data_IF_192205886358
#
_entry.id   IF_192205886358
#
_cell.length_a   1.000
_cell.length_b   1.000
_cell.length_c   1.000
_cell.angle_alpha   90.00
_cell.angle_beta   90.00
_cell.angle_gamma   90.00
#
_symmetry.space_group_name_H-M   'P 1'
#
loop_
_entity.id
_entity.type
_entity.pdbx_description
1 polymer ?
#
# COMPACT_ATOMS: atom_id res chain seq x y z
N UNK A 1 46.26 -52.32 21.86
CA UNK A 1 44.97 -53.02 21.61
C UNK A 1 44.95 -51.93 20.73
N UNK A 2 44.90 -52.39 18.78
CA UNK A 2 44.78 -51.46 17.99
C UNK A 2 43.36 -51.34 17.74
N UNK A 3 42.44 -50.24 17.56
CA UNK A 3 41.49 -50.28 17.10
C UNK A 3 41.55 -50.31 15.85
N UNK A 4 41.00 -50.85 14.61
CA UNK A 4 40.33 -50.96 13.52
C UNK A 4 39.80 -49.67 13.01
N UNK A 5 40.17 -48.47 12.36
CA UNK A 5 38.96 -47.64 11.99
C UNK A 5 37.84 -48.10 10.73
N UNK A 6 36.40 -48.37 11.64
CA UNK A 6 35.57 -48.46 10.77
C UNK A 6 35.57 -47.66 9.50
N UNK A 7 36.08 -47.45 8.34
CA UNK A 7 35.59 -46.95 7.43
C UNK A 7 34.10 -46.83 7.07
N UNK A 8 34.05 -45.63 6.89
CA UNK A 8 32.40 -45.61 6.28
C UNK A 8 31.88 -46.32 5.23
N UNK A 9 30.58 -46.54 5.46
CA UNK A 9 29.97 -47.57 4.51
C UNK A 9 29.32 -46.64 2.90
N UNK A 10 29.81 -47.26 2.17
CA UNK A 10 29.21 -46.26 1.06
C UNK A 10 27.49 -45.90 0.80
N UNK A 11 26.98 -47.06 1.31
CA UNK A 11 25.22 -46.80 1.47
C UNK A 11 25.41 -45.52 2.62
N UNK A 12 25.86 -45.57 3.80
CA UNK A 12 25.79 -44.05 4.40
C UNK A 12 25.90 -43.03 4.66
N UNK A 13 26.82 -42.67 3.37
CA UNK A 13 27.31 -41.38 2.72
C UNK A 13 26.11 -41.23 1.61
N UNK A 14 25.16 -42.31 1.24
CA UNK A 14 24.19 -42.10 -0.07
C UNK A 14 23.12 -41.48 0.67
N UNK A 15 22.83 -41.69 1.96
CA UNK A 15 21.24 -42.34 3.02
C UNK A 15 21.67 -40.54 3.24
N UNK A 16 22.92 -39.96 4.04
CA UNK A 16 22.87 -38.92 4.44
C UNK A 16 22.89 -38.05 3.17
N UNK A 17 23.45 -37.76 2.20
CA UNK A 17 23.32 -37.21 1.01
C UNK A 17 21.52 -36.99 1.08
N UNK A 18 21.10 -38.07 0.68
CA UNK A 18 19.45 -38.25 0.15
C UNK A 18 19.04 -37.24 1.46
N UNK A 19 18.80 -37.77 3.05
CA UNK A 19 18.48 -36.55 3.81
C UNK A 19 19.05 -35.74 3.82
N UNK A 20 20.45 -34.70 3.41
CA UNK A 20 20.40 -33.63 3.31
C UNK A 20 19.78 -32.74 2.17
N UNK A 21 19.00 -33.70 0.91
CA UNK A 21 18.63 -32.90 -0.22
C UNK A 21 17.28 -32.91 0.37
N UNK A 22 16.53 -33.56 1.30
CA UNK A 22 15.11 -33.72 1.35
C UNK A 22 15.25 -32.27 2.41
N UNK A 23 16.24 -32.29 3.49
CA UNK A 23 15.79 -30.82 4.41
C UNK A 23 16.42 -29.74 3.83
N UNK A 24 17.42 -29.72 3.18
CA UNK A 24 17.15 -28.15 1.69
C UNK A 24 16.61 -28.06 1.31
N UNK A 25 15.68 -29.11 0.13
CA UNK A 25 14.03 -28.75 -0.29
C UNK A 25 13.30 -28.10 0.43
N UNK A 26 12.84 -28.67 1.81
CA UNK A 26 12.26 -28.17 2.62
C UNK A 26 12.29 -27.16 3.61
N UNK A 27 13.51 -26.45 3.50
CA UNK A 27 14.06 -25.21 3.69
C UNK A 27 13.22 -24.41 2.64
N UNK A 28 13.80 -24.51 1.37
CA UNK A 28 13.79 -23.84 0.11
C UNK A 28 12.19 -23.62 -0.15
N UNK A 29 11.70 -24.52 0.33
CA UNK A 29 9.42 -24.20 0.32
C UNK A 29 9.37 -23.79 1.53
N UNK A 30 9.76 -23.45 2.48
CA UNK A 30 9.31 -22.15 3.62
C UNK A 30 9.96 -20.85 3.03
N UNK A 31 11.45 -20.84 2.91
CA UNK A 31 11.47 -19.18 2.55
C UNK A 31 11.24 -19.03 1.29
N UNK A 32 10.72 -19.59 0.19
CA UNK A 32 9.88 -19.02 -0.69
C UNK A 32 8.39 -18.55 -0.46
N UNK A 33 7.75 -18.83 0.27
CA UNK A 33 6.24 -18.29 1.02
C UNK A 33 6.91 -17.42 1.75
N UNK A 34 7.68 -16.53 2.47
CA UNK A 34 8.16 -15.82 3.24
C UNK A 34 8.54 -14.91 2.45
N UNK A 35 9.46 -15.04 1.23
CA UNK A 35 9.45 -13.81 0.36
C UNK A 35 8.15 -12.92 -0.24
N UNK A 36 7.33 -14.21 -0.66
CA UNK A 36 5.91 -13.41 -1.67
C UNK A 36 5.15 -12.88 0.08
N UNK A 37 4.85 -13.30 1.35
CA UNK A 37 4.57 -12.48 2.82
C UNK A 37 5.35 -11.21 2.38
N UNK A 38 7.00 -11.05 2.47
CA UNK A 38 7.58 -10.17 2.68
C UNK A 38 7.53 -9.00 1.45
N UNK A 39 7.32 -9.45 0.49
CA UNK A 39 6.72 -8.75 -0.46
C UNK A 39 5.83 -7.92 -0.59
N UNK A 40 4.44 -8.43 -0.34
CA UNK A 40 2.98 -7.66 -0.15
C UNK A 40 2.69 -6.96 1.44
N UNK A 41 3.83 -7.24 2.61
CA UNK A 41 4.19 -6.02 3.64
C UNK A 41 4.48 -4.75 2.89
N UNK A 42 5.45 -5.17 2.19
CA UNK A 42 6.36 -3.77 1.78
C UNK A 42 5.43 -3.38 1.04
N UNK A 43 4.94 -3.81 0.30
CA UNK A 43 3.70 -3.03 -0.97
C UNK A 43 2.47 -2.32 -0.02
N UNK A 44 2.17 -2.87 1.19
CA UNK A 44 1.27 -1.97 2.35
C UNK A 44 1.84 -0.83 3.10
N UNK A 45 3.09 -1.49 3.53
CA UNK A 45 3.98 -0.18 4.05
C UNK A 45 4.33 1.08 3.03
N UNK A 46 4.41 0.67 1.95
CA UNK A 46 4.52 1.85 1.24
C UNK A 46 3.41 2.80 0.24
N UNK A 47 2.08 2.15 0.83
CA UNK A 47 1.38 2.31 0.44
C UNK A 47 0.17 3.43 1.78
N UNK A 48 0.62 2.58 2.76
CA UNK A 48 0.57 3.71 4.03
C UNK A 48 1.49 5.01 4.12
N UNK A 49 2.64 4.88 3.51
CA UNK A 49 3.72 5.86 3.91
C UNK A 49 2.84 6.84 2.88
N UNK A 50 2.44 6.74 1.88
CA UNK A 50 1.62 7.24 0.53
C UNK A 50 0.67 7.94 1.23
N UNK A 51 -0.34 7.44 1.85
CA UNK A 51 -1.79 7.71 2.51
C UNK A 51 -1.63 8.61 3.75
N UNK A 52 -0.27 8.35 4.60
CA UNK A 52 -0.20 9.25 5.38
C UNK A 52 0.59 10.87 4.70
N UNK A 53 1.39 10.53 3.75
CA UNK A 53 1.83 11.85 3.34
C UNK A 53 0.95 12.53 2.76
N UNK A 54 -0.17 12.22 1.95
CA UNK A 54 -1.36 13.04 1.80
C UNK A 54 -1.99 13.13 2.74
N UNK A 55 -2.43 12.31 3.43
CA UNK A 55 -3.83 13.07 5.09
C UNK A 55 -2.83 14.40 5.74
N UNK A 56 -1.29 14.18 5.94
CA UNK A 56 -0.49 15.39 6.83
C UNK A 56 -0.45 16.42 5.80
N UNK A 57 -0.56 16.41 4.03
CA UNK A 57 -0.06 17.62 3.33
C UNK A 57 -1.88 18.23 3.53
N UNK A 58 -2.94 17.22 3.45
CA UNK A 58 -4.32 17.68 4.02
C UNK A 58 -4.41 18.78 5.26
N UNK A 59 -3.83 17.87 6.27
CA UNK A 59 -3.85 18.56 7.64
C UNK A 59 -3.14 19.67 7.47
N UNK A 60 -1.98 20.35 7.35
CA UNK A 60 -1.27 21.68 6.93
C UNK A 60 -1.89 22.32 6.07
N UNK A 61 -2.28 21.91 4.97
CA UNK A 61 -3.57 23.03 4.57
C UNK A 61 -4.27 23.42 5.08
N UNK A 62 -5.43 22.37 5.41
CA UNK A 62 -6.06 22.53 6.76
C UNK A 62 -6.26 23.42 7.77
N UNK A 63 -4.95 23.34 8.29
CA UNK A 63 -4.19 24.56 9.22
C UNK A 63 -3.92 26.19 9.20
N UNK A 64 -3.59 26.17 7.72
CA UNK A 64 -3.54 27.36 6.73
C UNK A 64 -4.55 28.04 6.74
N UNK A 65 -5.95 27.25 6.25
CA UNK A 65 -7.04 28.05 6.01
C UNK A 65 -8.29 27.74 6.74
N UNK A 66 -8.23 27.42 7.72
CA UNK A 66 -9.34 27.39 9.07
C UNK A 66 -8.29 29.12 9.86
N UNK A 67 -9.57 29.41 10.23
CA UNK A 67 -9.77 30.24 11.48
C UNK A 67 -9.09 30.02 12.70
N UNK A 68 -7.75 30.80 13.28
CA UNK A 68 -7.52 30.14 14.05
C UNK A 68 -8.41 30.42 15.65
N UNK A 69 -9.81 30.70 15.19
CA UNK A 69 -10.65 30.86 16.45
C UNK A 69 -11.74 29.47 16.12
N UNK A 70 -11.56 28.58 15.36
CA UNK A 70 -12.20 27.32 15.15
C UNK A 70 -11.89 26.63 16.70
N UNK A 71 -13.01 26.11 17.29
CA UNK A 71 -12.64 25.09 18.12
C UNK A 71 -12.58 23.89 17.69
N UNK A 72 -12.75 23.16 16.48
CA UNK A 72 -12.73 22.02 15.70
C UNK A 72 -11.91 22.43 14.63
N UNK A 73 -11.06 21.46 13.91
CA UNK A 73 -10.81 21.39 12.73
C UNK A 73 -11.63 20.65 11.87
N UNK A 74 -12.64 21.29 10.28
CA UNK A 74 -12.76 20.78 9.85
C UNK A 74 -12.93 20.54 8.45
N UNK A 75 -12.84 19.58 8.04
CA UNK A 75 -12.38 19.66 6.53
C UNK A 75 -13.11 20.23 5.72
N UNK A 76 -13.49 20.99 4.88
CA UNK A 76 -14.45 21.55 3.78
C UNK A 76 -15.04 21.08 3.00
N UNK A 77 -16.37 21.35 2.56
CA UNK A 77 -17.51 19.84 2.09
C UNK A 77 -16.85 19.84 0.61
N UNK A 78 -16.09 20.84 0.08
CA UNK A 78 -15.70 20.70 -1.61
C UNK A 78 -13.89 21.79 -0.95
N UNK A 79 -13.27 20.13 -1.59
CA UNK A 79 -11.60 20.62 -1.51
C UNK A 79 -11.26 19.68 -2.78
N UNK A 80 -10.27 20.35 -3.12
CA UNK A 80 -9.09 20.03 -4.68
C UNK A 80 -8.71 19.02 -4.61
N UNK A 81 -8.39 18.45 -2.79
CA UNK A 81 -7.68 17.05 -2.47
C UNK A 81 -8.75 16.09 -2.81
N UNK A 82 -10.14 16.21 -2.94
CA UNK A 82 -11.09 14.85 -3.14
C UNK A 82 -11.31 14.45 -4.51
N UNK A 83 -11.10 12.99 -4.21
CA UNK A 83 -11.62 12.22 -5.75
C UNK A 83 -13.01 11.35 -4.99
N UNK A 84 -13.50 11.83 -5.92
CA UNK A 84 -14.75 10.17 -5.96
C UNK A 84 -14.18 9.27 -6.17
N UNK A 85 -14.97 7.66 -5.55
CA UNK A 85 -14.82 6.50 -6.71
C UNK A 85 -14.97 6.34 -8.04
N UNK A 86 -14.19 6.05 -8.92
CA UNK A 86 -14.31 5.66 -10.42
C UNK A 86 -13.51 6.88 -11.22
N UNK A 87 -13.72 8.19 -10.17
CA UNK A 87 -13.43 9.43 -10.63
C UNK A 87 -11.59 9.91 -11.33
N UNK A 88 -11.43 10.65 -12.27
CA UNK A 88 -9.91 10.65 -12.90
C UNK A 88 -9.41 11.39 -11.64
N UNK A 89 -8.16 11.01 -11.51
CA UNK A 89 -7.08 12.29 -11.03
C UNK A 89 -7.03 13.93 -11.38
N UNK A 90 -7.15 14.80 -10.90
CA UNK A 90 -6.80 15.90 -11.50
C UNK A 90 -5.13 15.99 -12.25
N UNK A 91 -5.26 16.64 -13.16
CA UNK A 91 -4.07 17.00 -13.73
C UNK A 91 -2.78 17.30 -13.39
N UNK A 92 -1.98 16.60 -13.11
CA UNK A 92 -0.21 17.12 -12.43
C UNK A 92 0.07 18.69 -13.17
N UNK A 93 0.38 19.09 -12.32
CA UNK A 93 1.42 20.64 -13.02
C UNK A 93 2.55 20.10 -13.27
N UNK A 94 3.31 20.64 -14.32
CA UNK A 94 4.72 20.73 -15.01
C UNK A 94 6.10 20.27 -13.99
N UNK A 95 5.62 20.44 -12.89
CA UNK A 95 7.03 20.30 -11.97
C UNK A 95 6.31 19.68 -10.49
N UNK A 96 6.45 18.55 -10.08
CA UNK A 96 6.29 18.92 -8.54
C UNK A 96 7.17 18.96 -7.36
N UNK A 97 8.28 19.65 -7.96
CA UNK A 97 9.25 19.79 -7.37
C UNK A 97 9.13 20.72 -5.57
N UNK A 98 8.23 21.52 -5.76
CA UNK A 98 7.67 22.74 -4.58
C UNK A 98 6.30 22.79 -4.68
N UNK A 99 5.77 22.17 -3.46
CA UNK A 99 4.49 21.79 -3.33
C UNK A 99 3.50 23.25 -2.74
N UNK A 100 4.33 24.26 -2.15
CA UNK A 100 3.89 25.43 -1.54
C UNK A 100 3.21 25.95 -2.03
N UNK A 101 3.26 26.59 -3.51
CA UNK A 101 2.52 27.28 -4.34
C UNK A 101 1.71 26.71 -5.13
N UNK A 102 1.94 25.35 -5.10
CA UNK A 102 0.80 24.73 -6.04
C UNK A 102 -1.10 24.42 -5.30
N UNK A 103 -2.11 24.41 -5.97
CA UNK A 103 -3.18 24.36 -5.98
C UNK A 103 -3.60 23.01 -5.16
N UNK A 104 -4.29 22.57 -3.47
CA UNK A 104 -4.85 21.15 -3.90
C UNK A 104 -4.93 20.43 -4.66
N UNK A 105 -5.64 20.48 -5.68
CA UNK A 105 -5.82 19.35 -6.84
C UNK A 105 -4.22 19.37 -7.67
N UNK A 106 -3.60 20.28 -7.58
CA UNK A 106 -2.00 20.15 -8.33
C UNK A 106 -1.36 19.03 -7.34
N UNK A 107 -1.56 19.59 -6.12
CA UNK A 107 -0.76 18.90 -5.30
C UNK A 107 -1.35 17.23 -5.00
N UNK A 108 -2.50 16.98 -5.13
CA UNK A 108 -2.99 15.58 -5.30
C UNK A 108 -2.93 15.38 -6.80
N UNK A 109 -2.58 15.83 -7.80
CA UNK A 109 -1.86 15.12 -9.04
C UNK A 109 -0.33 15.10 -8.76
N UNK A 110 0.29 15.86 -8.56
CA UNK A 110 1.86 15.24 -8.19
C UNK A 110 2.05 14.13 -7.09
N UNK A 111 0.86 14.15 -6.20
CA UNK A 111 1.04 12.61 -5.64
C UNK A 111 0.34 11.49 -5.94
N UNK A 112 -0.78 11.44 -6.83
CA UNK A 112 -0.77 10.70 -7.81
C UNK A 112 -0.15 10.26 -9.05
N UNK A 113 0.99 11.02 -9.30
CA UNK A 113 2.42 10.23 -10.12
C UNK A 113 3.21 9.77 -9.03
N UNK A 114 3.23 10.13 -8.09
CA UNK A 114 4.46 9.44 -7.31
C UNK A 114 3.59 8.27 -7.35
N UNK A 115 2.49 8.16 -6.53
CA UNK A 115 1.60 6.77 -5.71
C UNK A 115 1.42 5.75 -7.62
N UNK A 116 1.70 6.36 -8.66
CA UNK A 116 1.36 5.55 -9.98
C UNK A 116 2.68 4.85 -10.33
N UNK A 117 3.72 5.71 -9.75
CA UNK A 117 5.20 5.39 -9.65
C UNK A 117 5.78 4.26 -8.97
N UNK A 118 5.37 4.44 -7.32
CA UNK A 118 5.62 4.02 -6.24
C UNK A 118 5.02 2.37 -6.27
N UNK A 119 3.88 2.21 -6.67
CA UNK A 119 3.00 1.35 -6.69
C UNK A 119 2.73 0.08 -8.31
N UNK A 120 3.16 -0.66 -8.01
CA UNK A 120 2.89 -2.05 -9.28
C UNK A 120 1.26 -1.63 -9.70
N UNK A 121 1.67 -1.39 -11.03
CA UNK A 121 0.14 -1.24 -12.21
C UNK A 121 -0.76 -0.44 -11.26
N UNK A 122 -0.11 0.79 -10.53
CA UNK A 122 -1.44 1.39 -10.34
C UNK A 122 -1.89 2.48 -10.92
N UNK A 123 -0.85 2.88 -12.08
CA UNK A 123 -1.56 3.92 -13.23
C UNK A 123 -2.97 3.00 -14.13
N UNK A 124 -3.05 1.97 -14.32
CA UNK A 124 -4.14 1.10 -14.79
C UNK A 124 -5.42 1.19 -13.84
N UNK A 125 -5.25 1.12 -12.34
CA UNK A 125 -5.92 1.18 -11.05
C UNK A 125 -6.49 2.27 -10.61
N UNK A 126 -6.24 3.93 -11.48
CA UNK A 126 -6.66 4.91 -10.52
C UNK A 126 -8.19 5.14 -10.56
N UNK A 127 -8.58 4.13 -11.12
CA UNK A 127 -10.35 4.26 -11.10
C UNK A 127 -11.00 3.85 -9.71
N UNK A 128 -9.51 2.89 -9.25
CA UNK A 128 -9.44 2.08 -7.37
C UNK A 128 -9.52 3.28 -6.89
N UNK A 129 -9.10 4.24 -6.84
CA UNK A 129 -8.48 5.56 -6.05
C UNK A 129 -9.53 6.20 -5.36
N UNK A 130 -9.91 6.78 -4.20
CA UNK A 130 -10.27 7.61 -4.21
C UNK A 130 -10.04 7.92 -2.35
N UNK A 131 -10.30 9.69 -2.51
CA UNK A 131 -10.02 10.40 -1.52
C UNK A 131 -11.54 11.09 -0.90
N UNK A 132 -11.60 11.41 0.13
CA UNK A 132 -13.06 11.56 0.22
C UNK A 132 -13.38 11.84 1.82
N UNK A 133 -14.33 12.30 2.20
CA UNK A 133 -14.96 12.61 3.46
C UNK A 133 -16.00 11.19 3.73
N UNK A 134 -15.94 10.49 4.64
CA UNK A 134 -17.03 9.26 5.41
C UNK A 134 -16.99 9.95 6.81
N UNK A 135 -18.11 9.65 7.18
CA UNK A 135 -19.02 9.22 8.20
C UNK A 135 -18.74 7.74 8.92
N UNK A 136 -17.71 6.96 8.54
CA UNK A 136 -18.30 5.83 8.74
C UNK A 136 -18.78 4.71 8.14
N UNK A 137 -19.31 4.46 6.65
CA UNK A 137 -19.21 4.17 5.60
C UNK A 137 -18.24 3.63 5.24
N UNK A 138 -18.12 2.43 4.45
CA UNK A 138 -17.00 1.47 3.40
C UNK A 138 -17.25 2.49 2.30
N UNK A 139 -17.98 3.51 2.02
CA UNK A 139 -17.90 3.86 0.32
C UNK A 139 -17.88 5.36 0.65
N UNK A 140 -16.95 6.24 -0.04
CA UNK A 140 -17.01 7.95 -0.32
C UNK A 140 -18.15 8.80 -0.56
N UNK A 141 -18.93 8.39 1.06
CA UNK A 141 -19.90 9.37 0.79
C UNK A 141 -19.96 10.89 0.65
N UNK A 142 -19.10 11.31 0.95
CA UNK A 142 -18.17 13.13 0.64
C UNK A 142 -19.00 13.48 1.82
N UNK A 143 -19.57 12.61 3.45
CA UNK A 143 -20.17 13.30 3.89
C UNK A 143 -19.74 12.67 5.48
N UNK A 144 -19.53 13.61 6.62
CA UNK A 144 -19.02 13.65 7.88
C UNK A 144 -17.45 13.96 7.95
N UNK A 145 -17.16 14.01 8.83
CA UNK A 145 -15.87 14.55 9.71
C UNK A 145 -14.79 14.21 8.80
N UNK A 146 -14.19 12.76 9.08
CA UNK A 146 -13.21 11.62 8.79
C UNK A 146 -12.64 11.81 7.25
N UNK A 147 -11.64 12.19 7.02
CA UNK A 147 -10.80 11.58 5.85
C UNK A 147 -10.98 9.94 5.43
N UNK A 148 -11.27 9.89 4.12
CA UNK A 148 -10.68 8.47 3.78
C UNK A 148 -9.81 8.51 2.88
N UNK A 149 -9.07 7.56 2.90
CA UNK A 149 -8.08 8.06 1.34
C UNK A 149 -7.73 6.54 1.06
N UNK A 150 -8.01 5.52 -0.48
CA UNK A 150 -7.82 4.51 -0.93
C UNK A 150 -7.06 4.27 -2.00
N UNK A 151 -5.82 3.39 -1.85
CA UNK A 151 -4.45 2.95 -2.68
C UNK A 151 -4.94 1.44 -3.38
N UNK A 152 -4.78 1.90 -4.53
CA UNK A 152 -4.72 0.14 -5.26
C UNK A 152 -3.62 -0.39 -5.79
N UNK A 153 -3.24 -1.44 -5.85
CA UNK A 153 -2.39 -1.94 -6.74
C UNK A 153 -2.38 -3.01 -6.87
N UNK A 154 -1.49 -3.88 -8.09
CA UNK A 154 -1.71 -5.26 -8.61
C UNK A 154 -0.75 -6.37 -8.30
N UNK A 155 -1.09 -7.37 -7.84
CA UNK A 155 -0.22 -8.65 -7.15
C UNK A 155 -0.58 -9.78 -8.10
N UNK A 156 0.04 -10.82 -7.53
CA UNK A 156 -0.36 -12.00 -8.47
C UNK A 156 -1.54 -12.74 -7.53
N UNK A 157 -2.17 -13.27 -8.44
CA UNK A 157 -3.14 -14.28 -7.34
C UNK A 157 -2.65 -14.99 -6.25
N UNK A 158 -4.00 -14.45 -5.34
CA UNK A 158 -3.52 -15.14 -3.93
C UNK A 158 -1.97 -14.83 -3.29
N UNK A 159 -1.47 -13.54 -3.68
CA UNK A 159 -0.52 -12.44 -3.12
C UNK A 159 -1.25 -11.61 -2.08
N UNK A 160 -2.73 -11.42 -2.43
CA UNK A 160 -3.34 -10.30 -1.36
C UNK A 160 -3.76 -10.61 -0.04
N UNK A 161 -3.03 -10.19 0.92
CA UNK A 161 -4.17 -10.19 2.35
C UNK A 161 -5.19 -9.82 2.16
N UNK A 162 -5.77 -9.08 1.76
CA UNK A 162 -7.32 -8.09 1.54
C UNK A 162 -7.65 -8.36 0.24
N UNK A 163 -8.17 -8.85 -0.35
CA UNK A 163 -8.46 -9.31 -1.73
C UNK A 163 -9.83 -8.36 -2.00
N UNK A 164 -9.86 -8.04 -3.61
CA UNK A 164 -11.13 -7.28 -3.34
C UNK A 164 -12.43 -7.56 -3.32
N UNK A 165 -13.40 -6.59 -2.79
CA UNK A 165 -14.85 -7.41 -2.54
C UNK A 165 -15.53 -8.13 -3.59
N UNK A 166 -14.95 -7.64 -4.99
CA UNK A 166 -15.40 -7.35 -6.25
C UNK A 166 -15.13 -8.43 -7.21
N UNK A 167 -14.17 -9.46 -6.66
CA UNK A 167 -14.26 -10.52 -7.61
C UNK A 167 -13.13 -10.84 -8.45
N UNK A 168 -12.11 -9.30 -8.31
CA UNK A 168 -10.53 -9.41 -8.59
C UNK A 168 -9.92 -9.92 -8.00
N UNK A 169 -9.27 -10.79 -7.75
CA UNK A 169 -7.99 -11.35 -6.33
C UNK A 169 -6.78 -11.38 -6.56
N UNK A 170 -6.61 -10.20 -7.58
CA UNK A 170 -5.14 -9.59 -7.72
C UNK A 170 -5.40 -8.12 -7.64
N UNK A 171 -6.21 -7.63 -6.96
CA UNK A 171 -6.07 -6.28 -6.92
C UNK A 171 -6.03 -6.29 -5.15
N UNK A 172 -5.10 -5.12 -4.71
CA UNK A 172 -5.13 -5.11 -3.35
C UNK A 172 -5.42 -4.13 -3.25
N UNK A 173 -6.00 -3.90 -2.01
CA UNK A 173 -6.17 -2.31 -1.44
C UNK A 173 -5.95 -1.90 -0.33
N UNK A 174 -5.49 -0.71 0.30
CA UNK A 174 -5.00 -0.23 1.79
C UNK A 174 -6.27 1.23 1.66
N UNK A 175 -6.76 1.11 3.08
CA UNK A 175 -7.80 2.17 3.41
C UNK A 175 -7.36 2.45 4.44
N UNK A 176 -7.03 4.25 4.66
CA UNK A 176 -6.54 4.63 6.03
C UNK A 176 -7.96 5.58 5.87
N UNK A 177 -8.28 5.81 7.68
CA UNK A 177 -9.48 6.40 7.44
C UNK A 177 -9.41 7.14 8.96
N UNK A 178 -8.85 8.58 9.10
CA UNK A 178 -8.82 8.98 9.78
C UNK A 178 -9.87 10.29 9.94
N UNK A 179 -10.22 11.05 11.37
CA UNK A 179 -10.46 12.49 12.01
C UNK A 179 -9.23 13.37 11.94
N UNK A 180 -9.43 14.21 10.96
CA UNK A 180 -8.37 15.58 10.62
C UNK A 180 -7.82 15.96 11.91
#
# INVERSE_FOLDING_TARGET
MSRRPAGFSLIEVLVALVVTCIGVLGMFSMQARTISYASDTTMRSTAAELADELLETMRADLYSTQDSSATQLQPPATWGYYKADGASFPAAPSSCASLAALTAAQRLGCWAQRAQQALPDASSLASEFHVCRTNGSTNCSGSGSAIEIQLAWRVKSGECLNPSASGDTTICRYVLREAP
#
